data_IF_713512311598
#
_entry.id   IF_713512311598
#
_cell.length_a   1.000
_cell.length_b   1.000
_cell.length_c   1.000
_cell.angle_alpha   90.00
_cell.angle_beta   90.00
_cell.angle_gamma   90.00
#
_symmetry.space_group_name_H-M   'P 1'
#
loop_
_entity.id
_entity.type
_entity.pdbx_description
1 polymer ?
#
# COMPACT_ATOMS: atom_id res chain seq x y z
N UNK A 1 -6.87 -8.96 -22.05
CA UNK A 1 -6.15 -7.83 -22.08
C UNK A 1 -5.08 -7.02 -21.42
N UNK A 2 -4.05 -7.43 -21.64
CA UNK A 2 -3.25 -6.52 -20.33
C UNK A 2 -3.86 -4.65 -20.55
N UNK A 3 -4.21 -4.07 -19.48
CA UNK A 3 -4.28 -2.54 -19.78
C UNK A 3 -3.09 -2.16 -19.94
N UNK A 4 -2.96 -1.04 -20.82
CA UNK A 4 -2.16 -0.16 -21.13
C UNK A 4 -1.11 0.57 -19.79
N UNK A 5 -2.38 0.32 -18.40
CA UNK A 5 -1.78 1.09 -17.86
C UNK A 5 -1.32 -0.31 -16.86
N UNK A 6 0.58 -0.22 -16.30
CA UNK A 6 1.35 -0.79 -15.59
C UNK A 6 0.79 -0.88 -13.48
N UNK A 7 -0.05 0.23 -13.48
CA UNK A 7 -0.61 -0.59 -12.28
C UNK A 7 -2.02 -0.78 -12.03
N UNK A 8 -2.66 -0.84 -12.87
CA UNK A 8 -4.15 -1.42 -12.78
C UNK A 8 -3.66 -2.82 -12.56
N UNK A 9 -4.91 -3.49 -11.42
CA UNK A 9 -4.81 -4.98 -11.24
C UNK A 9 -4.78 -5.16 -9.63
N UNK A 10 -5.00 -6.59 -9.22
CA UNK A 10 -4.61 -6.80 -7.89
C UNK A 10 -3.31 -6.83 -7.21
N UNK A 11 -3.10 -6.68 -5.95
CA UNK A 11 -1.51 -5.89 -5.25
C UNK A 11 -1.74 -6.67 -4.15
N UNK A 12 -0.53 -7.89 -3.71
CA UNK A 12 -0.93 -8.76 -2.59
C UNK A 12 0.08 -7.68 -1.94
N UNK A 13 -0.61 -6.79 -0.56
CA UNK A 13 0.00 -5.85 0.20
C UNK A 13 0.78 -6.06 1.73
N UNK A 14 2.24 -5.97 1.70
CA UNK A 14 2.85 -6.02 2.94
C UNK A 14 3.42 -4.20 3.31
N UNK A 15 3.52 -4.19 4.60
CA UNK A 15 4.02 -3.00 5.26
C UNK A 15 4.88 -3.24 6.55
N UNK A 16 5.88 -2.73 6.79
CA UNK A 16 7.03 -3.27 7.68
C UNK A 16 7.31 -1.68 8.73
N UNK A 17 7.43 -1.71 9.60
CA UNK A 17 8.00 -0.47 10.27
C UNK A 17 9.27 -0.61 10.21
N UNK A 18 9.66 0.54 10.35
CA UNK A 18 11.00 1.47 9.84
C UNK A 18 11.90 1.20 10.97
N UNK A 19 11.92 0.03 11.72
CA UNK A 19 12.94 -0.58 12.65
C UNK A 19 14.53 -0.81 12.31
N UNK A 20 15.54 0.03 12.68
CA UNK A 20 17.08 -0.31 12.28
C UNK A 20 17.44 -1.45 13.13
N UNK A 21 16.97 -1.76 14.20
CA UNK A 21 17.93 -3.08 14.41
C UNK A 21 17.32 -4.31 13.74
N UNK A 22 18.34 -4.85 12.97
CA UNK A 22 18.61 -6.30 12.37
C UNK A 22 18.41 -7.43 13.10
N UNK A 23 18.15 -7.30 14.59
CA UNK A 23 18.06 -8.82 14.98
C UNK A 23 16.52 -8.85 15.22
N UNK A 24 15.37 -7.97 15.15
CA UNK A 24 14.28 -7.86 15.23
C UNK A 24 14.05 -8.58 14.12
N UNK A 25 12.64 -9.82 14.45
CA UNK A 25 12.20 -10.90 13.45
C UNK A 25 11.07 -10.45 12.15
N UNK A 26 11.40 -10.39 11.38
CA UNK A 26 10.79 -9.73 10.39
C UNK A 26 8.87 -9.71 10.30
N UNK A 27 8.29 -11.14 11.32
CA UNK A 27 6.95 -10.83 11.13
C UNK A 27 7.02 -10.05 12.46
N UNK A 28 7.33 -9.27 13.51
CA UNK A 28 7.41 -8.25 14.64
C UNK A 28 7.55 -6.98 13.98
N UNK A 29 7.88 -6.94 12.51
CA UNK A 29 7.89 -5.69 11.63
C UNK A 29 6.56 -5.40 11.42
N UNK A 30 5.55 -5.95 11.43
CA UNK A 30 4.38 -6.52 10.40
C UNK A 30 3.64 -4.52 10.99
N UNK A 31 3.26 -3.95 9.78
CA UNK A 31 2.85 -3.16 10.01
C UNK A 31 0.84 -3.38 9.01
N UNK A 32 1.21 -3.87 8.49
CA UNK A 32 -0.14 -4.27 7.79
C UNK A 32 0.26 -4.97 6.83
N UNK A 33 -0.98 -5.92 6.10
CA UNK A 33 -1.14 -7.08 5.13
C UNK A 33 -2.61 -6.85 4.72
N UNK A 34 -2.68 -6.84 3.16
CA UNK A 34 -4.18 -6.77 2.47
C UNK A 34 -3.84 -6.94 1.27
N UNK A 35 -4.83 -6.84 0.44
CA UNK A 35 -4.50 -5.98 -1.31
C UNK A 35 -5.01 -4.86 -1.68
N UNK A 36 -4.40 -4.66 -2.14
CA UNK A 36 -5.04 -3.41 -3.11
C UNK A 36 -5.15 -4.01 -4.60
N UNK A 37 -6.29 -3.06 -4.73
CA UNK A 37 -7.40 -3.22 -5.86
C UNK A 37 -6.95 -1.96 -6.77
N UNK A 38 -6.22 -1.82 -7.58
CA UNK A 38 -6.44 -0.70 -8.59
C UNK A 38 -7.02 -0.68 -9.87
N UNK A 39 -8.18 0.12 -9.88
CA UNK A 39 -9.31 0.12 -10.75
C UNK A 39 -8.36 0.75 -12.20
N UNK A 40 -9.36 0.80 -13.22
CA UNK A 40 -9.00 1.30 -14.75
C UNK A 40 -9.85 2.70 -14.25
N UNK A 41 -8.91 3.82 -14.82
CA UNK A 41 -9.47 5.35 -14.54
C UNK A 41 -8.78 6.35 -15.84
N UNK A 42 -8.87 7.66 -15.88
CA UNK A 42 -8.20 8.21 -17.13
C UNK A 42 -6.67 8.42 -16.51
N UNK A 43 -6.10 8.77 -17.36
CA UNK A 43 -4.97 8.83 -17.26
C UNK A 43 -4.51 10.00 -15.80
N UNK A 44 -2.98 9.15 -14.97
CA UNK A 44 -3.04 9.95 -13.98
C UNK A 44 -3.80 9.95 -12.70
N UNK A 45 -5.13 9.33 -13.10
CA UNK A 45 -5.84 9.32 -11.67
C UNK A 45 -5.78 7.52 -11.18
N UNK A 46 -5.67 7.60 -9.87
CA UNK A 46 -5.52 6.38 -9.29
C UNK A 46 -6.42 6.65 -8.30
N UNK A 47 -7.74 5.48 -8.59
CA UNK A 47 -8.46 5.22 -7.49
C UNK A 47 -8.42 2.94 -7.56
N UNK A 48 -8.93 2.97 -6.10
CA UNK A 48 -9.11 1.28 -5.90
C UNK A 48 -9.71 1.64 -4.16
N UNK A 49 -9.29 0.13 -4.13
CA UNK A 49 -9.23 -0.27 -2.61
C UNK A 49 -8.12 -1.65 -1.85
N UNK A 50 -7.83 -0.90 -0.53
CA UNK A 50 -6.81 -1.80 0.18
C UNK A 50 -7.49 -2.04 1.53
N UNK A 51 -7.52 -3.59 1.34
CA UNK A 51 -8.32 -3.97 2.98
C UNK A 51 -7.81 -5.56 2.91
N UNK A 52 -8.28 -6.46 3.47
CA UNK A 52 -7.95 -7.92 3.95
C UNK A 52 -9.07 -8.31 3.11
N UNK A 53 -10.41 -8.01 2.85
CA UNK A 53 -11.69 -8.87 1.63
C UNK A 53 -12.33 -8.92 2.81
N UNK A 54 -12.33 -8.57 4.14
CA UNK A 54 -13.44 -8.84 5.52
C UNK A 54 -13.80 -8.12 6.60
N UNK A 55 -12.68 -7.77 7.53
CA UNK A 55 -12.90 -6.86 8.41
C UNK A 55 -12.08 -5.66 8.51
N UNK A 56 -11.91 -5.51 7.33
CA UNK A 56 -11.83 -3.73 7.23
C UNK A 56 -11.26 -3.33 5.22
N UNK A 57 -11.97 -2.38 4.74
CA UNK A 57 -11.43 -1.85 3.88
C UNK A 57 -11.09 -0.03 3.58
N UNK A 58 -10.31 0.10 2.77
CA UNK A 58 -10.33 1.95 2.39
C UNK A 58 -10.80 2.17 1.24
N UNK A 59 -11.19 2.92 0.83
CA UNK A 59 -11.39 3.47 -0.47
C UNK A 59 -9.85 4.60 -0.77
N UNK A 60 -9.30 4.08 -1.87
CA UNK A 60 -8.16 4.85 -2.60
C UNK A 60 -8.44 5.65 -3.70
N UNK A 61 -7.88 6.84 -3.56
CA UNK A 61 -8.01 8.15 -3.92
C UNK A 61 -6.55 9.06 -4.45
N UNK A 62 -6.23 9.22 -5.71
CA UNK A 62 -4.89 10.17 -5.52
C UNK A 62 -4.53 10.32 -7.28
N UNK A 63 -3.40 9.90 -7.35
CA UNK A 63 -2.51 10.25 -8.82
C UNK A 63 -1.72 9.11 -9.05
N UNK A 64 -1.23 8.88 -10.20
CA UNK A 64 -0.14 7.93 -10.57
C UNK A 64 0.60 9.18 -11.96
N UNK A 65 2.12 8.89 -12.36
CA UNK A 65 2.89 9.75 -13.12
C UNK A 65 3.17 8.61 -13.85
N UNK A 66 3.43 8.38 -14.93
CA UNK A 66 3.96 7.56 -15.52
C UNK A 66 5.86 7.70 -16.25
N UNK A 67 6.62 7.23 -16.38
CA UNK A 67 8.07 7.51 -16.49
C UNK A 67 9.15 6.26 -16.34
N UNK A 68 10.29 6.29 -16.24
CA UNK A 68 11.29 5.35 -15.08
C UNK A 68 11.74 5.48 -14.16
N UNK A 69 11.51 5.53 -12.85
CA UNK A 69 10.17 4.68 -12.47
C UNK A 69 8.67 5.32 -12.38
N UNK A 70 7.94 4.52 -12.38
CA UNK A 70 6.30 5.33 -12.49
C UNK A 70 6.16 5.36 -11.15
N UNK A 71 5.45 6.28 -10.71
CA UNK A 71 5.21 6.86 -9.24
C UNK A 71 3.52 6.82 -9.24
N UNK A 72 2.99 6.79 -7.73
CA UNK A 72 1.61 6.91 -7.36
C UNK A 72 1.34 7.43 -5.90
N UNK A 73 1.03 8.45 -5.96
CA UNK A 73 0.48 9.58 -4.51
C UNK A 73 -0.93 9.05 -4.36
N UNK A 74 -1.49 8.44 -3.45
CA UNK A 74 -2.71 8.34 -2.79
C UNK A 74 -3.45 8.10 -1.17
N UNK A 75 -3.99 8.05 -1.27
CA UNK A 75 -4.63 8.19 0.39
C UNK A 75 -5.79 6.84 0.41
N UNK A 76 -5.89 6.15 1.56
CA UNK A 76 -6.95 5.35 1.83
C UNK A 76 -7.42 6.06 3.25
N UNK A 77 -9.03 6.04 2.75
CA UNK A 77 -10.04 6.44 3.65
C UNK A 77 -11.30 5.20 3.89
N UNK A 78 -11.08 5.11 5.21
CA UNK A 78 -12.26 4.31 5.42
C UNK A 78 -12.87 4.15 6.96
N UNK A 79 -13.90 3.40 7.29
CA UNK A 79 -14.29 3.43 8.58
C UNK A 79 -14.40 1.74 8.88
N UNK A 80 -13.40 1.81 10.14
CA UNK A 80 -12.80 0.30 10.46
C UNK A 80 -13.83 0.31 11.81
N UNK A 81 -14.31 -1.19 12.03
CA UNK A 81 -14.41 -1.35 13.83
C UNK A 81 -15.14 0.21 14.52
N UNK A 82 -15.91 1.51 13.52
CA UNK A 82 -16.68 2.19 13.88
C UNK A 82 -15.68 3.48 13.64
N UNK A 83 -14.35 3.10 13.70
CA UNK A 83 -13.53 4.09 13.52
C UNK A 83 -12.92 4.78 12.11
N UNK A 84 -13.20 6.41 11.94
CA UNK A 84 -12.01 6.43 10.57
C UNK A 84 -10.80 6.50 10.71
N UNK A 85 -10.29 5.71 9.51
CA UNK A 85 -9.41 5.32 9.31
C UNK A 85 -8.64 6.13 7.96
N UNK A 86 -7.80 7.07 7.96
CA UNK A 86 -7.14 7.59 7.00
C UNK A 86 -5.28 6.90 7.04
N UNK A 87 -4.84 7.20 5.72
CA UNK A 87 -3.70 6.61 5.27
C UNK A 87 -3.04 7.29 4.28
N UNK A 88 -2.27 7.76 4.23
CA UNK A 88 -1.67 8.50 2.67
C UNK A 88 -0.74 7.26 2.36
N UNK A 89 -0.18 7.51 1.16
CA UNK A 89 1.28 6.20 0.11
C UNK A 89 1.76 6.91 -1.02
N UNK A 90 3.00 6.68 -0.75
CA UNK A 90 3.87 7.35 -1.83
C UNK A 90 4.43 5.88 -2.09
N UNK A 91 4.93 5.80 -3.78
CA UNK A 91 5.00 4.84 -4.18
C UNK A 91 5.69 4.70 -5.36
N UNK A 92 6.29 3.86 -5.88
CA UNK A 92 7.21 3.59 -7.16
C UNK A 92 7.10 2.50 -7.58
N UNK A 93 6.54 2.02 -9.24
CA UNK A 93 7.14 0.74 -9.89
C UNK A 93 8.26 0.26 -9.86
N UNK A 94 8.31 -0.73 -9.70
CA UNK A 94 9.59 -0.99 -9.40
C UNK A 94 10.12 -1.73 -11.14
N UNK A 95 11.25 -0.81 -11.41
CA UNK A 95 11.60 -1.02 -13.22
C UNK A 95 11.91 -2.49 -13.38
N UNK A 96 11.14 -2.66 -14.80
CA UNK A 96 12.13 -4.07 -15.73
C UNK A 96 13.04 -4.45 -15.70
N UNK A 97 14.11 -5.31 -14.83
CA UNK A 97 15.22 -5.61 -15.36
C UNK A 97 15.58 -6.66 -16.35
N UNK A 98 16.14 -5.97 -17.16
CA UNK A 98 16.80 -6.39 -18.15
C UNK A 98 17.18 -8.15 -18.89
N UNK A 99 18.01 -8.17 -17.46
CA UNK A 99 18.10 -9.41 -17.25
C UNK A 99 17.14 -10.42 -16.32
N UNK A 100 15.97 -9.88 -15.93
CA UNK A 100 15.88 -10.73 -14.62
C UNK A 100 15.03 -11.73 -14.60
N UNK A 101 15.16 -12.73 -13.45
CA UNK A 101 14.24 -13.81 -13.93
C UNK A 101 13.09 -14.26 -13.01
N UNK A 102 11.76 -14.89 -13.75
CA UNK A 102 10.70 -14.30 -13.25
C UNK A 102 9.87 -13.23 -12.72
N UNK A 103 10.61 -11.70 -13.16
CA UNK A 103 10.38 -10.63 -12.53
C UNK A 103 9.06 -10.20 -12.05
N UNK A 104 7.93 -10.39 -11.21
CA UNK A 104 7.06 -10.04 -10.48
C UNK A 104 6.82 -9.06 -10.76
N UNK A 105 5.77 -8.10 -11.07
CA UNK A 105 6.00 -6.31 -10.83
C UNK A 105 5.11 -6.42 -9.45
N UNK A 106 6.19 -5.02 -8.86
CA UNK A 106 6.19 -5.01 -7.42
C UNK A 106 6.34 -3.35 -7.39
N UNK A 107 4.81 -2.79 -6.46
CA UNK A 107 5.12 -0.96 -6.11
C UNK A 107 5.89 -1.12 -5.09
N UNK A 108 6.89 -0.38 -4.96
CA UNK A 108 7.77 0.08 -3.28
C UNK A 108 7.71 1.42 -3.40
N UNK A 109 7.46 1.61 -1.62
CA UNK A 109 7.17 2.95 -1.24
C UNK A 109 7.46 2.83 0.29
N UNK A 110 5.98 3.99 0.54
CA UNK A 110 5.80 4.47 2.38
C UNK A 110 4.31 4.20 2.30
N UNK A 111 3.73 4.16 3.44
CA UNK A 111 2.58 4.40 3.63
C UNK A 111 2.84 4.97 5.21
N UNK A 112 2.11 6.27 5.44
CA UNK A 112 1.65 6.84 6.79
C UNK A 112 0.70 6.93 7.33
N UNK A 113 0.56 6.41 8.44
CA UNK A 113 -0.89 7.05 9.38
C UNK A 113 -1.37 8.37 9.24
N UNK A 114 -2.26 8.74 8.70
CA UNK A 114 -2.30 10.16 8.64
C UNK A 114 -3.56 10.87 9.82
N UNK A 115 -4.27 9.39 10.79
CA UNK A 115 -5.37 10.25 11.85
C UNK A 115 -4.75 9.31 12.51
N UNK A 116 -4.76 9.38 13.87
CA UNK A 116 -4.72 8.56 15.19
C UNK A 116 -5.82 7.61 14.70
N UNK A 117 -5.97 6.53 15.59
CA UNK A 117 -7.28 5.78 15.89
C UNK A 117 -7.13 4.37 16.99
N UNK A 118 -7.76 3.71 17.68
CA UNK A 118 -7.66 2.94 18.63
C UNK A 118 -6.23 1.48 18.23
N UNK A 119 -5.79 1.38 18.79
CA UNK A 119 -4.73 0.05 18.75
C UNK A 119 -5.45 -0.84 18.93
N UNK A 120 -4.11 -2.19 18.67
CA UNK A 120 -4.46 -3.42 18.58
C UNK A 120 -5.39 -4.24 20.07
N UNK A 121 -4.57 -3.49 21.06
CA UNK A 121 -4.85 -3.47 21.79
C UNK A 121 -5.85 -2.66 23.24
N UNK A 122 -6.89 -3.51 24.03
CA UNK A 122 -7.55 -2.18 24.44
C UNK A 122 -6.91 -1.15 25.25
N UNK A 123 -7.08 0.06 25.26
CA UNK A 123 -6.77 1.14 25.27
C UNK A 123 -5.45 1.95 24.83
N UNK A 124 -4.83 1.52 23.70
CA UNK A 124 -4.13 1.92 23.18
C UNK A 124 -4.35 2.51 22.45
N UNK A 125 -3.06 3.74 21.52
CA UNK A 125 -3.77 4.57 20.79
C UNK A 125 -2.62 4.07 19.85
N UNK A 126 -2.96 3.96 18.38
CA UNK A 126 -1.94 4.25 17.38
C UNK A 126 -1.93 5.35 16.64
N UNK A 127 -0.75 6.12 16.96
CA UNK A 127 -0.30 7.78 17.16
C UNK A 127 -0.64 7.93 14.72
N UNK A 128 -0.94 9.06 14.67
CA UNK A 128 -0.61 9.45 13.65
C UNK A 128 0.46 9.92 13.32
N UNK A 129 1.44 10.26 11.95
CA UNK A 129 2.69 10.61 11.46
C UNK A 129 3.39 8.89 11.62
N UNK A 130 3.67 7.91 12.09
CA UNK A 130 3.98 7.13 11.64
C UNK A 130 4.10 6.74 10.62
N UNK A 131 5.39 6.35 10.18
CA UNK A 131 5.57 6.17 8.76
C UNK A 131 6.07 4.65 8.78
N UNK A 132 5.71 3.69 7.57
CA UNK A 132 6.17 2.29 7.76
C UNK A 132 6.60 2.17 6.16
N UNK A 133 7.40 1.21 5.23
CA UNK A 133 8.04 1.29 4.23
C UNK A 133 7.13 -0.33 3.78
N UNK A 134 6.61 -0.20 2.71
CA UNK A 134 5.83 -1.19 2.01
C UNK A 134 6.14 -1.78 0.47
N UNK A 135 5.57 -2.87 0.45
CA UNK A 135 6.26 -3.44 -0.39
C UNK A 135 4.67 -4.28 -1.15
N UNK A 136 4.18 -3.95 -2.29
CA UNK A 136 2.57 -4.73 -2.97
C UNK A 136 3.45 -5.81 -4.59
N UNK A 137 3.39 -6.94 -4.64
CA UNK A 137 3.50 -7.54 -5.78
C UNK A 137 1.97 -7.96 -6.04
N UNK A 138 2.44 -7.79 -7.97
CA UNK A 138 1.25 -8.14 -8.48
C UNK A 138 0.62 -9.80 -8.46
N UNK A 139 -0.89 -9.57 -7.89
CA UNK A 139 -1.50 -11.03 -8.17
C UNK A 139 -2.12 -11.50 -9.81
N UNK A 140 -1.94 -12.57 -10.03
CA UNK A 140 -2.21 -13.08 -10.97
C UNK A 140 -3.96 -13.56 -11.30
#
# INVERSE_FOLDING_TARGET
MSSSNPFVGSWTYRSLLNDPDGKIDFDKLEFGLGTIVIEEAPSEILKGTIGDGSTWQLTLKGSRQYGTPGRARFQGVGVVGGEKWIYDYECYLVPHWPNGVDQRAALVGSVIRTIPHSGGEPGTVAPAGVVASFYAVRSD
#
